data_IF_518590430306
#
_entry.id   IF_518590430306
#
_cell.length_a   1.000
_cell.length_b   1.000
_cell.length_c   1.000
_cell.angle_alpha   90.00
_cell.angle_beta   90.00
_cell.angle_gamma   90.00
#
_symmetry.space_group_name_H-M   'P 1'
#
loop_
_entity.id
_entity.type
_entity.pdbx_description
1 polymer ?
#
# COMPACT_ATOMS: atom_id res chain seq x y z
N UNK A 1 -8.58 13.78 1.67
CA UNK A 1 -8.40 12.22 2.30
C UNK A 1 -9.83 12.21 3.71
N UNK A 2 -10.24 13.15 3.99
CA UNK A 2 -11.64 12.84 4.89
C UNK A 2 -12.85 12.56 4.29
N UNK A 3 -13.37 13.76 3.17
CA UNK A 3 -14.02 13.29 2.68
C UNK A 3 -14.13 12.18 1.09
N UNK A 4 -12.73 11.38 1.58
CA UNK A 4 -12.78 10.16 0.61
C UNK A 4 -13.04 8.62 1.42
N UNK A 5 -13.40 9.03 3.08
CA UNK A 5 -13.16 8.28 3.95
C UNK A 5 -15.23 8.57 4.22
N UNK A 6 -15.43 9.71 4.58
CA UNK A 6 -17.16 10.10 4.57
C UNK A 6 -18.10 9.24 3.02
N UNK A 7 -16.85 8.83 1.67
CA UNK A 7 -17.47 8.78 0.74
C UNK A 7 -17.64 6.78 1.07
N UNK A 8 -16.34 6.53 1.64
CA UNK A 8 -16.52 5.26 1.74
C UNK A 8 -17.45 4.75 2.75
N UNK A 9 -17.78 5.36 3.99
CA UNK A 9 -18.76 4.81 4.52
C UNK A 9 -20.05 5.32 3.89
N UNK A 10 -20.20 5.62 2.67
CA UNK A 10 -21.77 5.37 2.29
C UNK A 10 -21.92 4.69 1.23
N UNK A 11 -20.43 4.80 0.44
CA UNK A 11 -20.86 3.47 -0.71
C UNK A 11 -20.90 1.79 -0.01
N UNK A 12 -20.08 1.61 0.69
CA UNK A 12 -19.81 -0.03 1.42
C UNK A 12 -20.50 0.22 2.48
N UNK A 13 -22.02 0.76 3.07
CA UNK A 13 -23.03 1.26 4.02
C UNK A 13 -23.84 -0.41 3.70
N UNK A 14 -24.34 -0.47 2.40
CA UNK A 14 -25.40 -1.54 2.35
C UNK A 14 -24.25 -3.07 2.90
N UNK A 15 -23.38 -3.56 2.48
CA UNK A 15 -22.62 -4.64 3.04
C UNK A 15 -22.66 -4.70 4.68
N UNK A 16 -23.32 -5.92 4.31
CA UNK A 16 -23.57 -6.20 6.53
C UNK A 16 -22.40 -7.49 6.12
N UNK A 17 -21.98 -7.95 7.21
CA UNK A 17 -21.60 -9.71 7.58
C UNK A 17 -22.72 -10.68 8.45
N UNK A 18 -22.10 -11.94 7.97
CA UNK A 18 -22.74 -13.15 8.67
C UNK A 18 -21.61 -13.61 9.72
N UNK A 19 -22.65 -13.90 10.80
CA UNK A 19 -22.25 -14.76 12.02
C UNK A 19 -21.69 -16.34 11.59
N UNK A 20 -20.53 -17.16 11.81
CA UNK A 20 -19.27 -16.38 12.11
C UNK A 20 -18.91 -16.14 10.81
N UNK A 21 -17.86 -14.65 10.92
CA UNK A 21 -17.01 -14.11 9.79
C UNK A 21 -16.29 -15.28 8.90
N UNK A 22 -15.71 -15.31 7.85
CA UNK A 22 -15.02 -15.78 6.87
C UNK A 22 -13.39 -15.76 7.21
N UNK A 23 -13.36 -16.04 8.73
CA UNK A 23 -12.18 -16.16 9.30
C UNK A 23 -11.65 -17.11 10.00
N UNK A 24 -10.75 -17.91 10.23
CA UNK A 24 -10.11 -18.79 11.16
C UNK A 24 -10.71 -18.40 12.45
N UNK A 25 -11.52 -19.52 13.29
CA UNK A 25 -12.71 -19.14 14.15
C UNK A 25 -11.26 -19.74 15.68
N UNK A 26 -9.72 -20.49 15.32
CA UNK A 26 -8.98 -20.72 16.30
C UNK A 26 -9.14 -19.90 17.32
N UNK A 27 -8.30 -20.31 18.30
CA UNK A 27 -7.84 -19.58 19.95
C UNK A 27 -6.68 -18.60 19.25
N UNK A 28 -6.04 -18.89 17.75
CA UNK A 28 -4.59 -18.50 17.75
C UNK A 28 -4.90 -17.05 16.67
N UNK A 29 -6.52 -16.90 16.11
CA UNK A 29 -6.68 -16.08 15.24
C UNK A 29 -7.92 -15.40 16.37
N UNK A 30 -8.92 -15.79 15.77
CA UNK A 30 -10.24 -14.75 16.38
C UNK A 30 -11.22 -16.01 17.02
N UNK A 31 -11.49 -16.46 18.27
CA UNK A 31 -12.51 -16.63 18.47
C UNK A 31 -14.26 -16.49 18.51
N UNK A 32 -14.98 -17.50 18.91
CA UNK A 32 -16.78 -16.90 18.19
C UNK A 32 -16.82 -15.66 19.07
N UNK A 33 -16.13 -15.73 20.43
CA UNK A 33 -16.49 -14.53 21.09
C UNK A 33 -15.77 -13.30 21.40
N UNK A 34 -14.35 -13.18 20.59
CA UNK A 34 -13.89 -12.02 19.87
C UNK A 34 -14.72 -11.53 18.91
N UNK A 35 -14.63 -12.62 18.13
CA UNK A 35 -15.81 -11.98 16.93
C UNK A 35 -17.13 -11.75 17.45
N UNK A 36 -17.75 -11.81 18.28
CA UNK A 36 -19.00 -11.36 18.91
C UNK A 36 -18.87 -9.88 18.90
N UNK A 37 -17.70 -9.19 19.72
CA UNK A 37 -17.20 -8.58 20.61
C UNK A 37 -17.05 -7.44 19.17
N UNK A 38 -16.17 -7.71 18.09
CA UNK A 38 -15.98 -7.17 17.03
C UNK A 38 -17.44 -6.55 16.74
N UNK A 39 -18.59 -7.34 16.49
CA UNK A 39 -19.95 -7.16 15.65
C UNK A 39 -20.33 -6.78 16.73
N UNK A 40 -20.54 -6.34 17.80
CA UNK A 40 -20.76 -5.33 18.55
C UNK A 40 -20.73 -3.83 19.12
N UNK A 41 -19.90 -3.36 18.04
CA UNK A 41 -19.85 -1.86 17.84
C UNK A 41 -20.49 -1.33 16.80
N UNK A 42 -20.59 -0.45 16.77
CA UNK A 42 -20.85 0.16 15.71
C UNK A 42 -19.57 0.42 14.71
N UNK A 43 -19.67 -0.04 13.31
CA UNK A 43 -18.97 0.41 12.45
C UNK A 43 -17.86 1.25 12.67
N UNK A 44 -18.22 2.37 12.81
CA UNK A 44 -17.61 3.36 12.87
C UNK A 44 -16.54 3.52 14.75
N UNK A 45 -17.10 2.81 15.06
CA UNK A 45 -16.52 2.79 17.05
C UNK A 45 -15.56 1.86 17.02
N UNK A 46 -15.77 1.03 15.84
CA UNK A 46 -14.65 -0.17 16.21
C UNK A 46 -13.57 -0.26 16.69
N UNK A 47 -12.78 -0.49 18.05
CA UNK A 47 -11.58 -0.14 18.08
C UNK A 47 -10.23 -0.31 17.26
N UNK A 48 -9.52 -0.11 17.48
CA UNK A 48 -7.81 -0.27 16.61
C UNK A 48 -7.94 -2.07 16.75
N UNK A 49 -7.53 -2.16 18.15
CA UNK A 49 -7.34 -3.61 18.84
C UNK A 49 -8.22 -4.78 18.15
N UNK A 50 -9.35 -4.39 18.03
CA UNK A 50 -10.38 -5.63 17.75
C UNK A 50 -10.36 -5.47 16.15
N UNK A 51 -9.93 -4.70 15.74
CA UNK A 51 -10.06 -4.53 14.04
C UNK A 51 -8.32 -5.08 13.29
N UNK A 52 -7.61 -5.16 14.26
CA UNK A 52 -6.27 -5.65 14.35
C UNK A 52 -6.05 -7.39 14.43
N UNK A 53 -7.62 -7.56 15.66
CA UNK A 53 -7.39 -9.38 15.66
C UNK A 53 -8.13 -9.59 14.17
N UNK A 54 -8.93 -9.15 13.81
CA UNK A 54 -9.62 -9.40 12.31
C UNK A 54 -8.90 -9.31 11.32
N UNK A 55 -8.07 -8.61 10.74
CA UNK A 55 -7.11 -8.28 9.73
C UNK A 55 -5.83 -9.43 9.80
N UNK A 56 -5.40 -9.57 11.54
CA UNK A 56 -4.40 -10.46 11.70
C UNK A 56 -4.92 -12.60 11.75
N UNK A 57 -6.10 -12.63 11.30
CA UNK A 57 -6.84 -13.48 11.75
C UNK A 57 -6.51 -14.50 9.98
N UNK A 58 -6.21 -15.56 10.01
CA UNK A 58 -6.11 -16.19 8.68
C UNK A 58 -7.81 -16.30 7.43
N UNK A 59 -8.01 -16.13 6.77
CA UNK A 59 -8.98 -16.65 5.50
C UNK A 59 -9.37 -18.14 5.83
N UNK A 60 -10.31 -18.25 5.37
CA UNK A 60 -10.92 -19.48 5.23
C UNK A 60 -10.77 -19.67 3.61
N UNK A 61 -10.82 -21.22 3.69
CA UNK A 61 -10.94 -21.68 2.00
C UNK A 61 -11.77 -20.61 1.02
N UNK A 62 -12.69 -20.25 1.03
CA UNK A 62 -13.32 -18.88 0.36
C UNK A 62 -12.94 -17.74 0.41
N UNK A 63 -12.30 -17.39 -0.45
CA UNK A 63 -11.20 -16.20 -0.66
C UNK A 63 -12.10 -15.57 -0.77
N UNK A 64 -13.14 -15.51 -1.66
CA UNK A 64 -14.49 -14.65 -2.14
C UNK A 64 -15.60 -14.34 -0.98
N UNK A 65 -15.81 -15.08 0.02
CA UNK A 65 -16.31 -14.94 1.37
C UNK A 65 -15.56 -14.10 2.32
N UNK A 66 -14.32 -14.10 2.27
CA UNK A 66 -13.47 -13.44 2.97
C UNK A 66 -13.57 -12.10 2.37
N UNK A 67 -13.57 -11.73 1.38
CA UNK A 67 -13.10 -10.43 0.50
C UNK A 67 -14.61 -9.49 0.33
N UNK A 68 -15.50 -10.36 0.55
CA UNK A 68 -17.04 -9.92 0.58
C UNK A 68 -17.51 -9.25 2.02
N UNK A 69 -17.07 -10.13 3.30
CA UNK A 69 -16.91 -9.55 4.55
C UNK A 69 -16.31 -8.71 4.87
N UNK A 70 -14.54 -8.33 4.32
CA UNK A 70 -14.01 -7.21 4.50
C UNK A 70 -14.64 -5.69 3.65
N UNK A 71 -15.71 -5.65 3.25
CA UNK A 71 -16.69 -4.84 2.33
C UNK A 71 -17.16 -3.88 3.36
N UNK A 72 -18.17 -4.67 4.32
CA UNK A 72 -18.11 -4.09 5.45
C UNK A 72 -17.40 -3.54 6.58
N UNK A 73 -16.15 -4.08 6.95
CA UNK A 73 -14.96 -2.95 7.41
C UNK A 73 -13.93 -2.25 6.79
N UNK A 74 -14.08 -2.22 5.73
CA UNK A 74 -13.40 -1.41 4.69
C UNK A 74 -13.27 0.17 5.15
N UNK A 75 -14.74 0.78 4.67
CA UNK A 75 -14.58 2.14 5.69
C UNK A 75 -13.64 2.19 6.90
N UNK A 76 -13.52 1.68 7.95
CA UNK A 76 -13.26 1.26 9.12
C UNK A 76 -12.02 1.17 9.08
N UNK A 77 -11.30 0.36 8.27
CA UNK A 77 -10.26 0.09 7.66
C UNK A 77 -9.39 1.49 6.96
N UNK A 78 -9.90 1.95 6.24
CA UNK A 78 -9.01 2.98 5.70
C UNK A 78 -9.57 4.43 6.37
N UNK A 79 -10.28 4.36 7.30
CA UNK A 79 -9.94 5.36 8.23
C UNK A 79 -8.99 4.99 9.23
N UNK A 80 -9.14 4.16 9.96
CA UNK A 80 -7.46 3.47 9.91
C UNK A 80 -6.01 4.08 9.85
N UNK A 81 -6.16 3.38 8.26
CA UNK A 81 -4.68 4.17 7.74
C UNK A 81 -4.89 5.40 7.41
N UNK A 82 -6.14 6.31 7.21
CA UNK A 82 -5.91 7.72 7.59
C UNK A 82 -5.76 8.42 8.41
N UNK A 83 -5.91 7.72 9.65
CA UNK A 83 -5.76 8.05 10.83
C UNK A 83 -4.30 8.24 11.40
N UNK A 84 -3.51 6.70 11.01
CA UNK A 84 -2.54 6.56 11.09
C UNK A 84 -2.60 5.45 12.47
N UNK A 85 -3.41 4.82 12.31
CA UNK A 85 -4.10 3.72 13.98
C UNK A 85 -3.26 2.81 13.21
N UNK A 86 -2.85 1.86 14.28
CA UNK A 86 -2.06 0.39 14.68
C UNK A 86 -3.23 -0.38 14.21
N UNK A 87 -3.32 -0.80 13.65
CA UNK A 87 -4.73 -2.14 13.22
C UNK A 87 -3.67 -3.36 12.45
N UNK A 88 -2.79 -3.10 12.20
CA UNK A 88 -2.18 -4.21 11.09
C UNK A 88 -0.39 -4.23 11.44
N UNK A 89 0.47 -5.34 12.23
CA UNK A 89 2.04 -5.00 12.20
C UNK A 89 2.64 -5.27 10.98
N UNK A 90 2.02 -5.18 9.61
CA UNK A 90 3.12 -4.39 9.01
C UNK A 90 1.53 -4.15 7.53
N UNK A 91 2.42 -2.56 7.24
CA UNK A 91 1.16 -1.56 6.16
C UNK A 91 1.23 -2.34 4.97
N UNK A 92 2.19 -3.75 4.57
CA UNK A 92 1.57 -4.66 3.49
C UNK A 92 0.90 -5.05 3.11
N UNK A 93 0.38 -5.58 4.41
CA UNK A 93 -0.33 -6.83 4.66
C UNK A 93 -1.64 -6.08 4.76
N UNK A 94 -2.07 -5.10 4.50
CA UNK A 94 -3.22 -3.96 5.55
C UNK A 94 -4.72 -4.02 5.05
N UNK A 95 -4.16 -4.53 3.07
CA UNK A 95 -5.09 -5.08 2.21
C UNK A 95 -5.17 -5.97 1.16
N UNK A 96 -4.48 -6.50 1.88
CA UNK A 96 -4.17 -8.17 1.27
C UNK A 96 -5.25 -9.40 0.89
N UNK A 97 -6.31 -8.98 1.83
CA UNK A 97 -7.93 -9.94 2.03
C UNK A 97 -8.56 -9.14 0.92
N UNK A 98 -8.46 -8.16 0.76
CA UNK A 98 -9.58 -7.63 -0.79
C UNK A 98 -9.69 -8.25 -2.11
N UNK A 99 -8.87 -8.67 -2.34
CA UNK A 99 -9.19 -9.84 -3.41
C UNK A 99 -10.00 -9.17 -4.53
N UNK A 100 -9.32 -7.87 -4.73
CA UNK A 100 -9.97 -7.11 -5.89
C UNK A 100 -10.16 -7.57 -7.31
N UNK A 101 -9.08 -8.44 -7.49
CA UNK A 101 -8.84 -9.42 -8.19
C UNK A 101 -10.29 -10.99 -8.66
N UNK A 102 -10.90 -11.02 -7.45
CA UNK A 102 -12.20 -11.29 -7.94
C UNK A 102 -13.39 -10.60 -8.30
N UNK A 103 -13.67 -10.72 -9.53
CA UNK A 103 -14.80 -9.54 -10.20
C UNK A 103 -16.32 -10.14 -9.56
N UNK A 104 -16.15 -11.36 -9.30
CA UNK A 104 -17.62 -11.27 -8.54
C UNK A 104 -18.13 -10.77 -6.91
N UNK A 105 -16.50 -10.21 -6.66
CA UNK A 105 -17.10 -9.43 -5.45
C UNK A 105 -16.77 -8.24 -4.99
N UNK A 106 -16.80 -7.31 -6.68
CA UNK A 106 -16.19 -6.02 -6.65
C UNK A 106 -16.56 -5.46 -8.04
N UNK A 107 -18.00 -5.20 -7.58
CA UNK A 107 -18.45 -3.94 -8.08
C UNK A 107 -17.14 -2.59 -9.39
N UNK A 108 -17.73 -2.37 -10.50
CA UNK A 108 -16.73 -1.68 -10.75
C UNK A 108 -16.92 -0.07 -10.55
N UNK A 109 -17.73 0.11 -9.76
CA UNK A 109 -17.68 1.74 -9.40
C UNK A 109 -17.07 2.07 -7.93
N UNK A 110 -16.83 0.16 -7.26
CA UNK A 110 -16.40 0.07 -5.86
C UNK A 110 -14.70 0.41 -6.18
N UNK A 111 -14.41 -0.59 -7.30
CA UNK A 111 -12.86 -0.70 -7.89
C UNK A 111 -12.71 0.58 -8.32
N UNK A 112 -13.23 1.66 -9.15
CA UNK A 112 -13.22 2.78 -9.51
C UNK A 112 -12.62 3.53 -8.51
N UNK A 113 -13.56 3.58 -7.08
CA UNK A 113 -13.47 4.16 -5.81
C UNK A 113 -12.05 3.92 -5.41
N UNK A 114 -11.80 2.41 -5.00
CA UNK A 114 -10.26 2.43 -5.06
C UNK A 114 -9.44 2.48 -5.40
N UNK A 115 -9.64 3.39 -6.57
CA UNK A 115 -8.37 3.39 -7.58
C UNK A 115 -8.54 4.72 -7.83
N UNK A 116 -9.52 5.66 -7.00
CA UNK A 116 -9.15 7.41 -6.97
C UNK A 116 -8.60 6.52 -5.08
N UNK A 117 -9.33 6.09 -4.54
CA UNK A 117 -8.42 6.26 -2.86
C UNK A 117 -7.30 6.58 -3.23
N UNK A 118 -6.75 5.01 -3.68
CA UNK A 118 -5.30 4.74 -3.84
C UNK A 118 -4.10 5.79 -4.22
N UNK A 119 -4.78 6.20 -5.58
CA UNK A 119 -4.15 7.40 -6.06
C UNK A 119 -4.33 8.58 -4.92
N UNK A 120 -4.68 9.28 -4.68
CA UNK A 120 -5.17 10.67 -3.68
C UNK A 120 -4.44 10.19 -2.28
N UNK A 121 -4.34 8.80 -1.96
CA UNK A 121 -3.56 8.99 -0.22
C UNK A 121 -2.16 8.59 -0.54
N UNK A 122 -1.88 7.96 -1.87
CA UNK A 122 -0.45 7.73 -2.48
C UNK A 122 0.01 9.19 -2.46
N UNK A 123 -0.24 9.63 -3.11
CA UNK A 123 -0.31 11.21 -3.59
C UNK A 123 0.03 11.80 -2.11
N UNK A 124 -0.89 11.84 -0.86
CA UNK A 124 -0.68 12.99 -0.34
C UNK A 124 0.66 12.05 0.39
N UNK A 125 0.59 10.92 0.68
CA UNK A 125 1.47 10.47 1.46
C UNK A 125 3.40 10.52 0.58
N UNK A 126 3.08 10.83 -0.62
CA UNK A 126 4.36 11.51 -1.64
C UNK A 126 5.01 12.70 -0.68
N UNK A 127 3.63 13.89 -0.83
CA UNK A 127 3.90 15.29 -0.42
C UNK A 127 4.37 15.02 1.03
N UNK A 128 3.91 14.34 1.99
CA UNK A 128 3.99 14.25 3.26
C UNK A 128 3.75 13.11 3.61
N UNK A 129 5.09 12.04 3.69
CA UNK A 129 5.42 11.17 4.37
C UNK A 129 5.23 10.77 5.83
N UNK A 130 4.27 9.26 5.97
CA UNK A 130 4.33 9.30 7.32
C UNK A 130 4.96 9.25 8.25
N UNK A 131 6.24 8.48 7.38
CA UNK A 131 7.97 7.73 7.63
C UNK A 131 8.15 7.59 6.66
N UNK A 132 9.73 8.10 6.30
CA UNK A 132 10.64 7.67 5.22
C UNK A 132 10.70 6.30 4.88
N UNK A 133 11.13 6.08 3.69
CA UNK A 133 11.03 4.45 3.21
C UNK A 133 10.48 3.95 3.31
N UNK A 134 8.95 3.79 2.87
CA UNK A 134 7.68 3.68 3.09
C UNK A 134 6.67 4.16 1.70
N UNK A 135 7.39 4.18 0.64
CA UNK A 135 6.35 4.90 -0.51
C UNK A 135 6.46 3.15 -1.17
N UNK A 136 7.45 2.20 -1.11
CA UNK A 136 7.50 0.52 -1.59
C UNK A 136 6.52 0.01 -0.80
N UNK A 137 6.32 -0.02 0.39
CA UNK A 137 5.44 -0.82 1.08
C UNK A 137 4.09 -0.64 0.98
N UNK A 138 3.76 0.77 0.89
CA UNK A 138 2.55 1.16 0.24
C UNK A 138 2.00 0.75 -1.12
N UNK A 139 2.95 1.04 -1.90
CA UNK A 139 3.00 0.10 -3.18
C UNK A 139 2.69 -1.02 -2.99
N UNK A 140 2.85 -2.29 -1.99
CA UNK A 140 3.22 -2.83 -2.20
C UNK A 140 1.35 -3.58 -1.37
N UNK A 141 1.27 -2.75 -0.41
CA UNK A 141 0.29 -2.96 0.08
C UNK A 141 -1.46 -3.11 -1.02
N UNK A 142 -0.89 -1.87 -2.32
CA UNK A 142 -2.48 -2.08 -2.73
C UNK A 142 -2.39 -3.20 -3.90
N UNK A 143 -0.40 -3.51 -4.19
CA UNK A 143 -0.56 -4.41 -5.60
C UNK A 143 -1.22 -5.94 -4.85
N UNK A 144 -0.75 -5.83 -3.19
CA UNK A 144 -1.11 -7.21 -2.63
C UNK A 144 -2.44 -7.19 -2.28
N UNK A 145 -3.49 -6.24 -2.48
CA UNK A 145 -5.13 -5.94 -2.21
C UNK A 145 -5.70 -6.59 -3.63
N UNK A 146 -4.87 -7.06 -4.51
CA UNK A 146 -4.93 -7.47 -6.25
C UNK A 146 -5.85 -6.25 -6.55
N UNK A 147 -5.40 -4.99 -6.35
CA UNK A 147 -5.91 -3.60 -6.99
C UNK A 147 -4.91 -3.43 -8.44
N UNK A 148 -5.64 -3.17 -9.33
CA UNK A 148 -4.59 -2.91 -10.83
C UNK A 148 -4.16 -1.28 -10.81
N UNK A 149 -3.81 -0.76 -9.60
CA UNK A 149 -3.30 0.99 -9.49
C UNK A 149 -1.12 0.54 -9.66
N UNK A 150 -0.73 -0.24 -9.53
CA UNK A 150 0.42 -0.10 -9.53
C UNK A 150 1.34 0.60 -10.13
N UNK A 151 1.04 -0.01 -11.79
CA UNK A 151 1.63 1.63 -12.66
C UNK A 151 1.24 2.41 -12.48
N UNK A 152 -0.41 3.13 -12.43
CA UNK A 152 -0.60 4.73 -11.95
C UNK A 152 0.46 5.31 -10.86
N UNK A 153 0.49 4.18 -9.76
CA UNK A 153 1.15 4.99 -8.53
C UNK A 153 2.87 5.24 -9.40
N UNK A 154 3.36 4.72 -9.46
CA UNK A 154 4.81 4.37 -10.14
C UNK A 154 4.67 5.66 -11.01
N UNK A 155 3.71 5.93 -12.01
CA UNK A 155 3.86 6.79 -12.72
C UNK A 155 3.80 8.31 -11.66
N UNK A 156 2.49 8.18 -11.16
CA UNK A 156 2.33 9.59 -10.01
C UNK A 156 3.86 9.42 -8.95
N UNK A 157 4.19 8.49 -8.74
CA UNK A 157 5.92 8.82 -7.96
C UNK A 157 6.87 9.49 -9.30
N UNK A 158 7.11 9.11 -10.28
CA UNK A 158 7.69 9.93 -11.52
C UNK A 158 7.33 10.98 -11.35
N UNK A 159 6.28 11.37 -11.94
CA UNK A 159 5.62 12.70 -11.86
C UNK A 159 6.04 13.43 -10.56
N UNK A 160 6.17 13.05 -9.58
CA UNK A 160 6.04 14.13 -8.24
C UNK A 160 7.60 13.63 -7.77
N UNK A 161 8.40 13.56 -9.04
CA UNK A 161 9.84 14.22 -8.71
C UNK A 161 10.85 15.01 -8.72
N UNK A 162 9.84 16.40 -8.19
CA UNK A 162 10.72 17.57 -8.32
C UNK A 162 10.16 17.69 -6.36
N UNK A 163 9.54 16.76 -5.75
CA UNK A 163 9.36 16.74 -4.55
C UNK A 163 10.68 15.91 -3.74
N UNK A 164 11.44 16.75 -2.89
CA UNK A 164 12.13 16.19 -1.90
C UNK A 164 12.07 14.48 -1.42
N UNK A 165 10.86 14.41 -0.75
CA UNK A 165 10.43 13.09 -0.22
C UNK A 165 10.35 11.74 -1.70
N UNK A 166 9.81 11.91 -2.65
CA UNK A 166 9.92 11.30 -3.84
C UNK A 166 11.03 11.13 -3.86
N UNK A 167 12.80 12.32 -4.36
CA UNK A 167 13.78 12.19 -4.33
C UNK A 167 14.44 10.70 -2.88
N UNK A 168 14.38 11.11 -2.08
CA UNK A 168 14.41 10.57 -0.87
C UNK A 168 14.00 9.24 -1.06
N UNK A 169 12.82 8.81 -1.35
CA UNK A 169 12.34 7.18 -1.60
C UNK A 169 13.37 6.58 -2.50
N UNK A 170 13.29 7.33 -4.04
CA UNK A 170 14.55 6.71 -4.90
C UNK A 170 15.46 6.86 -4.79
N UNK A 171 16.16 7.54 -4.04
CA UNK A 171 17.72 7.15 -3.46
C UNK A 171 17.83 6.07 -2.56
N UNK A 172 16.28 5.73 -1.58
CA UNK A 172 16.62 4.77 -0.69
C UNK A 172 16.54 3.05 -1.30
N UNK A 173 15.98 3.16 -2.73
CA UNK A 173 15.86 2.16 -3.67
C UNK A 173 17.28 2.19 -4.63
N UNK A 174 17.76 3.03 -4.77
CA UNK A 174 19.09 2.66 -5.24
C UNK A 174 20.18 1.97 -4.00
N UNK A 175 20.35 2.39 -3.00
CA UNK A 175 21.20 1.90 -1.75
C UNK A 175 20.87 0.35 -2.61
N UNK A 176 19.54 0.02 -2.64
CA UNK A 176 19.95 -1.75 -3.25
C UNK A 176 20.17 -2.63 -4.13
N UNK A 177 20.64 -1.01 -5.11
CA UNK A 177 21.03 -1.69 -6.71
C UNK A 177 22.60 -2.43 -6.55
N UNK A 178 22.81 -3.53 -7.02
CA UNK A 178 23.73 -4.36 -6.75
C UNK A 178 24.62 -3.78 -7.70
N UNK A 179 26.05 -4.44 -7.99
CA UNK A 179 27.13 -4.05 -8.38
C UNK A 179 27.00 -5.47 -9.44
N UNK A 180 27.35 -4.81 -10.52
CA UNK A 180 26.68 -5.90 -12.08
C UNK A 180 25.61 -7.03 -11.91
N UNK A 181 24.98 -6.90 -11.43
CA UNK A 181 24.26 -7.80 -11.10
C UNK A 181 22.31 -7.25 -11.25
N UNK A 182 21.27 -7.93 -11.58
CA UNK A 182 19.94 -7.20 -11.38
C UNK A 182 19.44 -7.08 -10.26
N UNK A 183 18.63 -6.30 -9.34
CA UNK A 183 17.94 -5.97 -8.38
C UNK A 183 17.23 -7.42 -7.72
N UNK A 184 17.69 -7.52 -6.66
CA UNK A 184 16.79 -8.75 -6.22
C UNK A 184 15.72 -7.38 -4.89
N UNK A 185 14.39 -7.73 -5.82
CA UNK A 185 12.89 -6.98 -4.74
C UNK A 185 13.48 -7.32 -3.94
N UNK A 186 13.35 -8.76 -3.39
CA UNK A 186 12.90 -9.02 -1.96
C UNK A 186 13.64 -8.49 -0.94
N UNK A 187 15.22 -8.40 -1.46
CA UNK A 187 15.78 -7.23 -0.18
C UNK A 187 15.44 -5.38 -0.08
N UNK A 188 14.77 -5.04 -1.25
CA UNK A 188 14.05 -3.72 -1.34
C UNK A 188 12.61 -3.55 -0.73
N UNK A 189 11.76 -4.51 -0.54
CA UNK A 189 10.56 -4.67 -0.21
C UNK A 189 9.88 -5.96 -0.01
N UNK A 190 9.07 -6.01 1.02
CA UNK A 190 8.76 -7.04 1.59
C UNK A 190 7.89 -7.93 0.29
N UNK A 191 8.65 -8.82 0.34
CA UNK A 191 8.03 -9.99 -1.24
C UNK A 191 8.35 -11.34 -0.85
N UNK A 192 7.63 -11.68 0.23
CA UNK A 192 7.47 -13.20 0.93
C UNK A 192 7.02 -14.48 -0.24
N UNK A 193 8.11 -15.33 0.08
CA UNK A 193 7.69 -16.92 -1.01
C UNK A 193 6.58 -16.98 -1.02
N UNK A 194 5.69 -17.42 -1.82
CA UNK A 194 3.84 -17.96 -1.94
C UNK A 194 3.29 -16.91 -1.91
N UNK A 195 3.32 -15.47 -2.05
CA UNK A 195 2.46 -14.41 -1.94
C UNK A 195 2.10 -13.93 -3.35
N UNK A 196 1.37 -14.19 -3.49
CA UNK A 196 -0.22 -14.09 -4.64
C UNK A 196 0.22 -12.60 -5.43
N UNK A 197 0.32 -12.64 -7.21
CA UNK A 197 1.34 -11.54 -8.02
C UNK A 197 2.75 -11.09 -7.28
N UNK A 198 3.60 -11.58 -6.59
CA UNK A 198 5.02 -11.41 -5.91
C UNK A 198 5.59 -10.83 -7.31
N UNK A 199 5.98 -11.81 -8.57
CA UNK A 199 6.81 -11.59 -9.29
C UNK A 199 6.25 -10.88 -10.39
N UNK A 200 4.86 -10.34 -10.35
CA UNK A 200 4.35 -9.72 -11.23
C UNK A 200 4.87 -8.13 -10.62
N UNK A 201 4.64 -8.08 -9.61
CA UNK A 201 5.15 -6.55 -8.47
C UNK A 201 6.42 -6.51 -9.08
N UNK A 202 7.27 -6.94 -8.56
CA UNK A 202 8.92 -7.13 -9.36
C UNK A 202 9.25 -6.93 -10.12
N UNK A 203 8.49 -7.46 -11.56
CA UNK A 203 8.40 -7.49 -13.28
C UNK A 203 7.86 -5.37 -13.07
N UNK A 204 7.30 -5.00 -12.06
CA UNK A 204 6.64 -3.98 -12.80
C UNK A 204 7.69 -2.84 -11.99
N UNK A 205 8.24 -3.09 -11.13
CA UNK A 205 9.61 -2.23 -10.47
C UNK A 205 10.11 -2.41 -11.06
N UNK A 206 10.96 -3.14 -11.52
CA UNK A 206 11.94 -3.39 -12.57
C UNK A 206 11.90 -2.62 -13.61
N UNK A 207 10.53 -3.11 -14.35
CA UNK A 207 10.49 -2.39 -15.55
C UNK A 207 10.51 -0.67 -15.41
N UNK A 208 9.78 -0.50 -14.39
CA UNK A 208 9.78 1.28 -14.28
C UNK A 208 10.63 1.97 -13.90
N UNK A 209 11.91 0.80 -12.53
CA UNK A 209 13.32 1.91 -12.65
C UNK A 209 13.98 1.56 -13.44
N UNK A 210 13.98 0.80 -14.11
CA UNK A 210 15.39 0.75 -15.37
C UNK A 210 14.76 1.53 -16.61
N UNK A 211 13.61 1.81 -16.54
CA UNK A 211 13.14 2.86 -17.42
C UNK A 211 13.53 3.94 -18.28
N UNK A 212 14.10 4.51 -19.06
CA UNK A 212 14.85 5.24 -19.93
C UNK A 212 14.19 6.70 -19.01
N UNK A 213 12.75 6.59 -19.12
CA UNK A 213 12.06 7.80 -18.84
C UNK A 213 12.00 8.06 -17.50
N UNK A 214 12.01 6.82 -16.77
CA UNK A 214 11.81 7.26 -15.20
C UNK A 214 13.29 7.55 -15.14
N UNK A 215 14.38 7.14 -15.28
CA UNK A 215 15.69 7.60 -15.37
C UNK A 215 15.73 8.93 -15.63
N UNK A 216 15.48 9.27 -16.77
CA UNK A 216 15.51 10.70 -16.94
C UNK A 216 14.99 11.74 -16.44
N UNK A 217 14.06 11.21 -15.70
CA UNK A 217 13.39 12.26 -14.67
C UNK A 217 13.72 12.28 -13.58
N UNK A 218 14.41 11.37 -12.81
CA UNK A 218 14.63 11.45 -11.50
C UNK A 218 16.22 12.15 -11.71
N UNK A 219 16.89 11.63 -12.79
CA UNK A 219 17.68 12.47 -12.81
C UNK A 219 17.97 13.79 -13.21
N UNK A 220 17.28 14.67 -13.46
CA UNK A 220 16.32 16.13 -14.18
C UNK A 220 16.32 16.23 -12.88
N UNK A 221 15.97 15.89 -11.96
CA UNK A 221 15.38 16.31 -11.00
C UNK A 221 15.90 16.31 -9.69
N UNK A 222 17.07 15.23 -9.72
CA UNK A 222 18.12 15.06 -8.78
C UNK A 222 19.13 16.42 -9.05
N UNK A 223 19.49 16.57 -10.32
CA UNK A 223 20.30 18.18 -10.41
C UNK A 223 19.74 18.63 -10.15
N UNK A 224 18.17 19.59 -9.93
CA UNK A 224 17.89 20.41 -10.00
C UNK A 224 17.79 20.72 -8.69
N UNK A 225 18.01 19.80 -7.54
CA UNK A 225 17.85 19.47 -6.49
C UNK A 225 18.50 20.04 -6.12
N UNK A 226 20.43 19.46 -6.07
CA UNK A 226 21.16 19.66 -5.74
C UNK A 226 21.87 21.13 -6.15
N UNK A 227 21.67 21.41 -6.90
CA UNK A 227 22.03 22.96 -7.78
C UNK A 227 21.47 23.91 -6.71
N UNK A 228 20.49 23.38 -5.99
CA UNK A 228 19.61 24.47 -5.05
C UNK A 228 19.86 24.43 -3.84
N UNK A 229 20.67 23.43 -3.28
CA UNK A 229 20.83 22.53 -2.07
C UNK A 229 19.65 22.38 -1.21
N UNK A 230 18.80 21.91 -1.85
CA UNK A 230 17.72 21.19 -1.30
C UNK A 230 17.60 19.92 -0.48
N UNK A 231 18.45 19.16 -0.30
CA UNK A 231 19.32 18.31 0.23
C UNK A 231 19.73 18.31 1.98
N UNK A 232 19.80 17.51 2.71
CA UNK A 232 20.54 17.84 3.86
C UNK A 232 21.82 17.15 3.89
N UNK A 233 23.11 18.25 4.31
CA UNK A 233 24.23 17.35 4.35
C UNK A 233 25.00 16.86 4.09
N UNK A 234 24.26 15.67 4.99
CA UNK A 234 24.60 14.19 5.37
C UNK A 234 23.98 13.08 4.08
N UNK A 235 22.53 13.80 2.87
CA UNK A 235 21.73 13.26 1.68
C UNK A 235 22.97 13.55 1.02
N UNK A 236 23.79 14.52 0.83
CA UNK A 236 24.45 14.86 -0.43
C UNK A 236 25.31 13.88 -0.82
N UNK A 237 26.18 12.91 -0.45
CA UNK A 237 26.86 12.09 -1.55
C UNK A 237 26.28 11.26 -2.03
N UNK A 238 25.30 10.45 -1.70
CA UNK A 238 23.95 9.66 -1.38
C UNK A 238 23.32 10.34 -3.08
N UNK A 239 22.87 11.49 -3.05
CA UNK A 239 22.46 12.04 -4.18
C UNK A 239 23.48 11.89 -5.57
N UNK A 240 24.33 12.65 -4.88
CA UNK A 240 25.74 12.57 -6.05
C UNK A 240 25.96 11.51 -6.62
N UNK A 241 25.62 10.32 -6.56
CA UNK A 241 26.18 9.13 -6.67
C UNK A 241 24.88 8.73 -7.52
N UNK A 242 23.58 8.87 -6.52
CA UNK A 242 22.35 8.75 -7.35
C UNK A 242 22.03 9.08 -8.98
N UNK A 243 22.40 10.50 -8.85
CA UNK A 243 22.46 11.65 -10.21
C UNK A 243 23.31 11.20 -11.05
N UNK A 244 24.81 10.88 -10.74
CA UNK A 244 25.41 10.00 -11.62
C UNK A 244 25.17 8.69 -12.15
N UNK A 245 24.44 7.86 -11.00
CA UNK A 245 24.32 6.15 -11.56
C UNK A 245 23.28 6.02 -12.64
N UNK A 246 22.31 7.38 -12.46
CA UNK A 246 21.19 7.91 -13.35
C UNK A 246 21.87 8.27 -15.24
N UNK A 247 22.82 8.33 -15.02
CA UNK A 247 23.07 8.67 -16.35
C UNK A 247 23.59 7.43 -17.65
#
# INVERSE_FOLDING_TARGET
MQDLIKEAYRLFAPYTVHFPLNICTCECCMPEDCQHELLSYRLRDIPADNLAGYLGSVPLADEAATARDMKHFLPRILQALVNNEDVRPTDEGLLDKLRCDLPECWPEDEIRWLHRFAAAWFAYQIAAPRYEGCLLVWLAMFHFAGLDVTDKLLALWAQSASETSALREFAAVYLHVPYGADMDWSKVCYLPRGRFNRDQFANKLSAWFYSPHTRATFRQAFEQALLVGREKPEETLLWEQCYDWLA
#
